data_IF_998906703315
#
_entry.id   IF_998906703315
#
_cell.length_a   1.000
_cell.length_b   1.000
_cell.length_c   1.000
_cell.angle_alpha   90.00
_cell.angle_beta   90.00
_cell.angle_gamma   90.00
#
_symmetry.space_group_name_H-M   'P 1'
#
loop_
_entity.id
_entity.type
_entity.pdbx_description
1 polymer ?
#
# COMPACT_ATOMS: atom_id res chain seq x y z
N UNK A 1 26.87 0.73 35.63
CA UNK A 1 27.20 1.71 34.51
C UNK A 1 25.90 1.66 33.82
N UNK A 2 25.61 3.03 32.80
CA UNK A 2 23.74 2.87 32.68
C UNK A 2 23.74 2.42 31.66
N UNK A 3 22.12 2.20 31.76
CA UNK A 3 21.43 1.83 30.29
C UNK A 3 21.20 2.41 29.38
N UNK A 4 22.13 3.41 28.87
CA UNK A 4 22.91 3.98 27.51
C UNK A 4 22.92 3.29 26.20
N UNK A 5 22.83 2.01 26.19
CA UNK A 5 23.75 1.49 24.78
C UNK A 5 22.83 0.72 24.30
N UNK A 6 21.59 0.96 24.11
CA UNK A 6 20.87 0.42 22.90
C UNK A 6 19.95 1.41 22.14
N UNK A 7 19.82 2.45 23.52
CA UNK A 7 18.86 3.54 22.18
C UNK A 7 19.54 4.28 21.28
N UNK A 8 20.46 4.50 22.11
CA UNK A 8 21.99 5.42 21.06
C UNK A 8 22.69 4.15 19.70
N UNK A 9 22.66 3.16 20.08
CA UNK A 9 22.97 2.19 19.24
C UNK A 9 21.75 2.11 18.04
N UNK A 10 20.51 2.04 18.53
CA UNK A 10 19.52 2.03 17.39
C UNK A 10 19.68 3.55 16.54
N UNK A 11 20.12 4.73 17.32
CA UNK A 11 20.01 5.41 16.63
C UNK A 11 21.36 5.82 15.34
N UNK A 12 22.07 5.00 16.05
CA UNK A 12 23.46 5.04 14.86
C UNK A 12 23.46 4.65 13.78
N UNK A 13 22.66 3.50 13.92
CA UNK A 13 22.26 2.46 12.35
C UNK A 13 20.91 2.75 12.11
N UNK A 14 20.87 3.93 11.76
CA UNK A 14 19.46 4.00 11.06
C UNK A 14 19.19 4.38 9.75
N UNK A 15 20.03 3.27 9.40
CA UNK A 15 20.31 2.78 7.38
C UNK A 15 19.44 1.33 7.22
N UNK A 16 19.78 0.45 8.13
CA UNK A 16 18.78 -0.63 8.10
C UNK A 16 16.96 -0.40 8.90
N UNK A 17 15.90 -0.55 7.66
CA UNK A 17 14.84 -1.07 8.77
C UNK A 17 14.74 -2.73 9.29
N UNK A 18 14.67 -2.07 10.66
CA UNK A 18 14.36 -3.41 11.48
C UNK A 18 13.62 -4.25 10.56
N UNK A 19 14.90 -5.86 10.39
CA UNK A 19 14.20 -7.11 10.04
C UNK A 19 12.75 -7.77 10.43
N UNK A 20 11.67 -7.57 9.86
CA UNK A 20 10.78 -7.52 9.82
C UNK A 20 10.19 -8.95 10.14
N UNK A 21 9.24 -9.46 11.07
CA UNK A 21 8.82 -10.77 10.19
C UNK A 21 7.63 -10.76 9.03
N UNK A 22 8.37 -12.07 8.48
CA UNK A 22 6.82 -12.14 7.41
C UNK A 22 6.06 -12.84 7.82
N UNK A 23 5.07 -12.48 6.97
CA UNK A 23 3.97 -13.38 7.08
C UNK A 23 4.02 -14.64 6.25
N UNK A 24 2.54 -15.54 6.27
CA UNK A 24 2.84 -16.39 4.73
C UNK A 24 2.65 -16.11 3.72
N UNK A 25 2.09 -15.56 3.56
CA UNK A 25 1.42 -14.69 2.11
C UNK A 25 3.19 -14.92 0.97
N UNK A 26 4.02 -13.98 2.35
CA UNK A 26 5.51 -13.65 1.68
C UNK A 26 6.38 -15.11 1.95
N UNK A 27 6.11 -16.06 2.12
CA UNK A 27 6.43 -17.16 2.06
C UNK A 27 7.33 -17.75 0.84
N UNK A 28 6.81 -17.08 -0.76
CA UNK A 28 7.10 -17.60 -1.67
C UNK A 28 8.50 -16.84 -1.90
N UNK A 29 8.97 -15.72 -1.29
CA UNK A 29 10.07 -14.65 -1.39
C UNK A 29 11.25 -14.97 -0.56
N UNK A 30 11.56 -16.76 -0.15
CA UNK A 30 12.46 -17.59 0.69
C UNK A 30 13.02 -18.62 -0.13
N UNK A 31 12.19 -18.85 -1.36
CA UNK A 31 12.38 -19.74 -1.82
C UNK A 31 12.87 -19.41 -3.39
N UNK A 32 13.34 -20.62 -4.08
CA UNK A 32 14.39 -20.32 -5.09
C UNK A 32 13.10 -20.67 -6.11
N UNK A 33 12.43 -19.85 -7.11
CA UNK A 33 10.98 -19.73 -8.16
C UNK A 33 11.69 -21.01 -8.94
N UNK A 34 10.75 -21.92 -9.63
CA UNK A 34 11.39 -22.73 -10.89
C UNK A 34 11.15 -22.22 -11.88
N UNK A 35 10.77 -20.81 -11.92
CA UNK A 35 10.38 -20.38 -13.64
C UNK A 35 11.61 -19.09 -13.68
N UNK A 36 12.23 -19.04 -14.34
CA UNK A 36 13.09 -17.92 -15.14
C UNK A 36 12.28 -16.63 -15.10
N UNK A 37 11.67 -16.50 -16.05
CA UNK A 37 10.34 -15.51 -15.97
C UNK A 37 10.10 -14.78 -14.72
N UNK A 38 9.96 -15.50 -13.46
CA UNK A 38 9.29 -14.96 -12.48
C UNK A 38 10.55 -14.78 -11.77
N UNK A 39 11.66 -15.22 -11.53
CA UNK A 39 13.05 -14.99 -10.81
C UNK A 39 13.60 -13.69 -11.61
N UNK A 40 13.66 -13.10 -12.96
CA UNK A 40 13.56 -12.18 -14.01
C UNK A 40 12.33 -10.61 -12.81
N UNK A 41 11.16 -11.41 -13.11
CA UNK A 41 9.90 -10.14 -12.75
C UNK A 41 10.26 -9.65 -11.30
N UNK A 42 10.68 -10.68 -10.40
CA UNK A 42 10.85 -10.29 -8.89
C UNK A 42 12.31 -9.61 -8.77
N UNK A 43 13.01 -9.71 -10.28
CA UNK A 43 14.58 -9.04 -9.71
C UNK A 43 15.45 -9.82 -8.86
N UNK A 44 15.55 -11.15 -8.78
CA UNK A 44 16.13 -11.83 -8.16
C UNK A 44 17.80 -11.63 -8.77
N UNK A 45 18.13 -11.09 -7.44
CA UNK A 45 19.68 -11.08 -7.17
C UNK A 45 20.49 -12.32 -7.52
N UNK A 46 19.88 -13.29 -6.28
CA UNK A 46 20.56 -14.95 -6.28
C UNK A 46 20.34 -14.67 -4.44
N UNK A 47 20.74 -15.64 -4.14
CA UNK A 47 20.71 -16.62 -2.39
C UNK A 47 22.00 -16.80 -1.52
N UNK A 48 22.50 -16.47 -0.62
CA UNK A 48 23.04 -17.54 0.19
C UNK A 48 22.55 -18.46 0.94
N UNK A 49 23.42 -19.35 0.42
CA UNK A 49 22.90 -20.82 1.69
C UNK A 49 23.66 -20.75 2.71
N UNK A 50 23.66 -20.50 4.01
CA UNK A 50 24.32 -20.90 5.02
C UNK A 50 23.97 -22.04 6.25
N UNK A 51 25.50 -22.77 6.70
CA UNK A 51 24.93 -23.44 7.63
C UNK A 51 26.25 -22.89 8.71
N UNK A 52 25.69 -23.79 10.31
CA UNK A 52 26.88 -23.22 11.50
C UNK A 52 27.83 -24.27 11.42
N UNK A 53 27.55 -24.89 10.68
CA UNK A 53 28.78 -26.48 11.06
C UNK A 53 28.52 -27.34 11.83
N UNK A 54 29.19 -28.08 12.55
CA UNK A 54 28.86 -29.33 13.31
C UNK A 54 28.78 -28.45 14.93
N UNK A 55 29.69 -27.62 15.09
CA UNK A 55 29.65 -26.95 16.06
C UNK A 55 28.41 -25.91 16.69
N UNK A 56 28.25 -25.85 15.77
CA UNK A 56 27.10 -24.86 15.80
C UNK A 56 27.78 -23.22 16.04
N UNK A 57 28.83 -22.63 15.75
CA UNK A 57 29.54 -21.82 15.64
C UNK A 57 30.47 -21.43 14.43
N UNK A 58 30.39 -22.24 13.39
CA UNK A 58 31.09 -21.92 12.38
C UNK A 58 29.63 -21.17 11.44
N UNK A 59 30.29 -20.51 10.22
CA UNK A 59 29.62 -19.62 9.27
C UNK A 59 30.38 -20.46 7.96
N UNK A 60 29.71 -21.22 7.73
CA UNK A 60 29.73 -21.85 5.95
C UNK A 60 28.62 -21.39 4.77
N UNK A 61 29.01 -20.59 3.99
CA UNK A 61 28.28 -19.60 3.07
C UNK A 61 28.65 -20.06 1.71
N UNK A 62 27.54 -20.37 0.78
CA UNK A 62 27.68 -20.60 -0.62
C UNK A 62 27.01 -19.69 -1.42
N UNK A 63 27.11 -18.59 -2.05
CA UNK A 63 26.83 -17.91 -3.34
C UNK A 63 25.61 -18.80 -4.64
N UNK A 64 24.65 -18.29 -4.24
CA UNK A 64 23.97 -18.93 -6.15
C UNK A 64 23.72 -18.15 -6.80
N UNK A 65 23.86 -17.67 -7.52
CA UNK A 65 23.46 -16.61 -8.82
C UNK A 65 22.22 -16.87 -9.52
N UNK A 66 21.32 -15.26 -9.83
CA UNK A 66 20.42 -16.04 -10.06
C UNK A 66 20.30 -14.92 -11.38
N UNK A 67 19.03 -15.16 -12.62
CA UNK A 67 19.36 -14.07 -13.57
C UNK A 67 20.35 -13.97 -14.01
N UNK A 68 21.41 -15.47 -14.21
CA UNK A 68 22.88 -15.10 -15.24
C UNK A 68 23.97 -14.56 -14.55
N UNK A 69 23.48 -13.67 -12.99
CA UNK A 69 24.50 -12.92 -12.31
C UNK A 69 24.65 -11.62 -12.57
N UNK A 70 23.93 -10.89 -13.45
CA UNK A 70 23.67 -10.01 -13.97
C UNK A 70 23.48 -8.83 -13.34
N UNK A 71 22.80 -9.02 -11.93
CA UNK A 71 22.20 -7.91 -10.81
C UNK A 71 23.58 -8.30 -9.69
N UNK A 72 24.03 -9.08 -9.63
CA UNK A 72 25.61 -8.57 -8.75
C UNK A 72 26.48 -8.10 -9.24
N UNK A 73 25.97 -6.60 -9.20
CA UNK A 73 26.54 -5.62 -9.09
C UNK A 73 28.26 -5.30 -7.59
N UNK A 74 29.23 -4.44 -7.84
CA UNK A 74 29.67 -3.97 -7.05
C UNK A 74 28.83 -3.21 -5.68
N UNK A 75 27.89 -2.33 -6.21
CA UNK A 75 26.96 -1.45 -5.12
C UNK A 75 26.09 -2.69 -4.49
N UNK A 76 25.48 -3.69 -4.82
CA UNK A 76 25.22 -4.91 -4.17
C UNK A 76 25.97 -5.66 -3.21
N UNK A 77 27.43 -5.66 -3.63
CA UNK A 77 28.14 -6.88 -2.62
C UNK A 77 28.27 -5.68 -1.41
N UNK A 78 28.46 -4.32 -1.62
CA UNK A 78 28.43 -3.77 -0.30
C UNK A 78 27.59 -3.34 0.56
N UNK A 79 26.82 -3.62 0.12
CA UNK A 79 24.96 -3.34 0.51
C UNK A 79 24.62 -4.80 1.14
N UNK A 80 25.13 -6.16 0.47
CA UNK A 80 24.99 -7.26 0.88
C UNK A 80 26.27 -7.63 2.53
N UNK A 81 27.35 -6.90 2.26
CA UNK A 81 28.26 -7.19 3.09
C UNK A 81 27.95 -6.54 4.32
N UNK A 82 27.33 -5.30 4.34
CA UNK A 82 26.97 -4.56 5.74
C UNK A 82 25.76 -5.26 6.10
N UNK A 83 24.56 -5.87 5.38
CA UNK A 83 23.31 -6.13 6.06
C UNK A 83 23.96 -7.86 6.84
N UNK A 84 24.92 -8.74 6.20
CA UNK A 84 25.18 -9.89 6.74
C UNK A 84 26.31 -9.90 7.89
N UNK A 85 27.25 -8.77 7.68
CA UNK A 85 27.88 -8.19 9.04
C UNK A 85 26.94 -8.19 10.12
N UNK A 86 26.17 -6.98 9.79
CA UNK A 86 25.02 -6.86 11.08
C UNK A 86 24.40 -7.97 11.39
N UNK A 87 24.11 -8.84 10.77
CA UNK A 87 23.40 -10.28 11.12
C UNK A 87 24.38 -11.07 11.39
N UNK A 88 25.59 -10.80 11.23
CA UNK A 88 26.39 -11.98 12.13
C UNK A 88 26.98 -11.17 13.59
N UNK A 89 27.32 -9.91 13.99
CA UNK A 89 27.43 -9.29 14.78
C UNK A 89 26.78 -9.72 16.09
N UNK A 90 25.18 -9.23 15.99
CA UNK A 90 24.26 -9.01 16.91
C UNK A 90 22.79 -10.07 16.62
N UNK A 91 22.39 -10.15 15.10
CA UNK A 91 21.46 -10.83 14.83
C UNK A 91 21.71 -12.16 14.98
N UNK A 92 20.95 -13.36 14.02
CA UNK A 92 20.39 -14.65 14.07
C UNK A 92 21.31 -15.02 13.61
N UNK A 93 22.68 -14.35 12.25
CA UNK A 93 23.60 -15.19 11.64
C UNK A 93 24.93 -15.46 12.62
N UNK A 94 24.67 -14.89 13.93
CA UNK A 94 26.51 -14.70 15.03
C UNK A 94 26.33 -16.85 15.16
N UNK A 95 25.18 -17.26 15.51
CA UNK A 95 26.16 -18.69 15.57
C UNK A 95 24.52 -19.59 15.69
N UNK A 96 24.27 -20.60 15.94
CA UNK A 96 22.98 -21.43 15.32
C UNK A 96 21.96 -21.06 17.15
N UNK A 97 22.86 -21.03 18.28
CA UNK A 97 22.05 -20.63 19.46
C UNK A 97 21.66 -19.21 19.52
N UNK A 98 22.18 -18.19 18.79
CA UNK A 98 21.32 -16.79 18.50
C UNK A 98 20.25 -17.14 17.54
N UNK A 99 20.65 -17.74 16.14
CA UNK A 99 19.71 -18.04 15.51
C UNK A 99 18.45 -18.31 15.91
N UNK A 100 18.20 -19.76 17.05
CA UNK A 100 16.90 -20.33 18.08
C UNK A 100 16.49 -19.35 18.74
N UNK A 101 17.30 -19.12 19.55
CA UNK A 101 16.76 -17.74 20.28
C UNK A 101 15.93 -16.27 19.74
N UNK A 102 16.54 -16.03 18.31
CA UNK A 102 16.00 -14.93 17.62
C UNK A 102 14.67 -15.85 16.85
N UNK A 103 14.64 -16.65 16.58
CA UNK A 103 13.51 -17.16 15.92
C UNK A 103 12.24 -17.23 16.85
N UNK A 104 12.24 -17.66 18.32
CA UNK A 104 11.37 -17.79 19.47
C UNK A 104 11.15 -16.43 19.71
N UNK A 105 11.69 -15.50 19.74
CA UNK A 105 11.39 -14.44 20.31
C UNK A 105 10.60 -13.21 19.17
N UNK A 106 10.72 -13.41 18.16
CA UNK A 106 10.73 -12.36 17.01
C UNK A 106 9.63 -12.75 16.05
N UNK A 107 8.83 -14.14 16.05
CA UNK A 107 7.80 -14.46 15.65
C UNK A 107 8.74 -15.01 14.04
N UNK A 108 7.79 -14.80 13.11
CA UNK A 108 8.02 -15.16 11.25
C UNK A 108 7.68 -16.87 11.31
N UNK A 109 7.59 -17.21 11.77
CA UNK A 109 6.95 -18.87 11.24
C UNK A 109 6.61 -18.74 9.87
N UNK A 110 7.12 -19.13 8.95
CA UNK A 110 6.35 -18.90 7.61
C UNK A 110 5.98 -20.67 7.36
N UNK A 111 5.95 -21.70 7.98
CA UNK A 111 5.63 -23.04 7.69
C UNK A 111 4.73 -23.55 8.55
N UNK A 112 3.52 -24.12 7.98
CA UNK A 112 2.26 -24.91 8.85
C UNK A 112 3.65 -25.58 10.26
N UNK A 113 4.50 -26.54 9.86
CA UNK A 113 5.53 -27.43 11.29
C UNK A 113 6.38 -26.54 12.08
N UNK A 114 6.01 -24.89 11.83
CA UNK A 114 6.99 -24.08 12.70
C UNK A 114 8.31 -24.35 12.44
N UNK A 115 9.13 -24.66 11.72
CA UNK A 115 10.65 -25.38 11.75
C UNK A 115 11.50 -24.34 11.07
N UNK A 116 10.25 -23.01 10.26
CA UNK A 116 11.15 -22.10 9.23
C UNK A 116 10.48 -21.01 9.48
N UNK A 117 11.57 -19.79 9.71
CA UNK A 117 11.22 -18.69 10.39
C UNK A 117 11.55 -17.76 9.29
N UNK A 118 10.74 -16.98 8.83
CA UNK A 118 11.32 -15.73 7.29
C UNK A 118 11.16 -13.98 8.45
N UNK A 119 12.51 -13.18 7.79
CA UNK A 119 12.34 -12.11 8.45
C UNK A 119 12.86 -11.44 6.81
N UNK A 120 12.24 -9.93 6.53
CA UNK A 120 12.98 -9.17 5.72
C UNK A 120 12.85 -7.77 6.30
N UNK A 121 13.72 -7.54 5.30
CA UNK A 121 14.74 -6.37 5.64
C UNK A 121 14.76 -5.55 3.98
N UNK A 122 14.74 -4.41 3.95
CA UNK A 122 15.10 -3.20 3.00
C UNK A 122 16.00 -2.10 2.53
N UNK A 123 16.83 -2.21 2.17
CA UNK A 123 17.44 -0.56 2.06
C UNK A 123 16.89 -0.10 0.65
N UNK A 124 17.69 0.78 0.61
CA UNK A 124 17.00 1.95 -0.29
C UNK A 124 16.84 1.50 -1.75
N UNK A 125 17.79 -0.19 -2.53
CA UNK A 125 17.72 -0.46 -3.25
C UNK A 125 17.61 -1.50 -3.67
N UNK A 126 17.97 -2.72 -2.05
CA UNK A 126 17.76 -4.22 -2.52
C UNK A 126 16.58 -4.66 -1.13
N UNK A 127 15.70 -5.82 -1.27
CA UNK A 127 15.37 -6.46 -0.56
C UNK A 127 15.78 -7.88 0.37
N UNK A 128 16.45 -8.05 1.56
CA UNK A 128 16.85 -9.17 1.76
C UNK A 128 15.65 -10.20 2.82
N UNK A 129 15.59 -11.47 2.61
CA UNK A 129 14.60 -12.34 2.55
C UNK A 129 15.50 -13.35 3.56
N UNK A 130 15.60 -13.41 4.67
CA UNK A 130 16.17 -14.51 5.63
C UNK A 130 15.40 -15.01 6.08
N UNK A 131 15.66 -16.40 5.45
CA UNK A 131 15.08 -18.01 5.83
C UNK A 131 15.52 -18.49 7.35
N UNK A 132 15.33 -18.16 8.47
CA UNK A 132 16.20 -19.58 9.28
C UNK A 132 15.08 -20.91 9.60
N UNK A 133 16.07 -21.94 9.28
CA UNK A 133 15.51 -23.25 10.16
C UNK A 133 17.03 -23.78 11.26
N UNK A 134 16.15 -22.92 12.06
CA UNK A 134 17.29 -23.36 13.74
C UNK A 134 17.01 -24.73 13.94
N UNK A 135 17.26 -25.94 13.14
CA UNK A 135 17.58 -27.42 13.19
C UNK A 135 19.01 -28.16 13.12
N UNK A 136 20.40 -28.65 13.49
CA UNK A 136 20.80 -29.57 13.50
C UNK A 136 21.08 -29.92 12.71
N UNK A 137 21.82 -29.67 11.88
CA UNK A 137 21.65 -30.99 10.77
C UNK A 137 21.09 -30.66 9.02
N UNK A 138 20.24 -29.69 9.49
CA UNK A 138 19.88 -28.83 8.31
C UNK A 138 20.84 -27.74 7.64
N UNK A 139 20.60 -27.10 6.44
CA UNK A 139 20.71 -25.76 6.35
C UNK A 139 20.27 -25.08 6.79
N UNK A 140 21.03 -23.91 7.68
CA UNK A 140 20.18 -23.81 8.68
C UNK A 140 19.90 -21.76 8.61
N UNK A 141 20.64 -21.40 7.00
CA UNK A 141 19.77 -20.30 6.97
C UNK A 141 19.78 -20.17 4.98
N UNK A 142 19.41 -19.32 5.03
CA UNK A 142 19.05 -18.98 3.35
C UNK A 142 18.67 -17.28 3.27
N UNK A 143 19.57 -16.51 2.57
CA UNK A 143 19.19 -15.23 2.74
C UNK A 143 19.18 -15.12 0.98
N UNK A 144 17.67 -14.75 0.52
CA UNK A 144 17.45 -14.39 -0.62
C UNK A 144 17.40 -12.84 -1.32
N UNK A 145 17.67 -12.13 -1.94
CA UNK A 145 18.26 -10.97 -2.49
C UNK A 145 17.55 -10.54 -3.76
N UNK A 146 16.80 -9.38 -3.64
CA UNK A 146 16.01 -9.26 -4.57
C UNK A 146 16.59 -7.60 -4.88
N UNK A 147 16.47 -6.98 -6.25
CA UNK A 147 16.96 -5.29 -6.93
C UNK A 147 15.39 -4.82 -6.88
N UNK A 148 14.91 -4.13 -5.99
CA UNK A 148 13.70 -3.62 -5.94
C UNK A 148 13.41 -2.47 -7.17
N UNK A 149 14.75 -2.23 -7.70
CA UNK A 149 14.34 -1.00 -9.29
C UNK A 149 14.35 -2.08 -10.30
N UNK A 150 14.32 -3.35 -10.27
CA UNK A 150 14.13 -4.25 -11.54
C UNK A 150 13.09 -4.90 -11.43
N UNK A 151 12.38 -5.22 -10.20
CA UNK A 151 10.94 -5.35 -9.60
C UNK A 151 9.75 -3.96 -10.17
N UNK A 152 10.44 -2.89 -9.86
CA UNK A 152 9.92 -2.22 -10.40
C UNK A 152 10.15 -1.71 -11.96
N UNK A 153 10.83 -1.77 -12.73
CA UNK A 153 11.15 -1.99 -14.27
C UNK A 153 9.99 -3.06 -14.43
N UNK A 154 9.79 -4.55 -13.92
CA UNK A 154 9.19 -5.55 -14.24
C UNK A 154 7.72 -5.45 -13.97
N UNK A 155 7.18 -4.43 -13.46
CA UNK A 155 6.32 -4.31 -12.85
C UNK A 155 5.67 -2.54 -13.96
N UNK A 156 6.31 -2.09 -14.69
CA UNK A 156 6.39 -0.98 -15.58
C UNK A 156 6.08 -1.73 -17.13
N UNK A 157 6.80 -2.67 -17.07
CA UNK A 157 7.01 -3.57 -18.20
C UNK A 157 6.27 -4.75 -18.66
N UNK A 158 4.59 -4.28 -17.76
CA UNK A 158 3.49 -5.93 -17.97
C UNK A 158 2.82 -4.84 -19.36
N UNK A 159 2.64 -5.57 -19.79
CA UNK A 159 1.66 -4.69 -21.27
C UNK A 159 0.23 -4.63 -20.15
N UNK A 160 0.02 -3.33 -20.87
CA UNK A 160 -1.54 -2.36 -20.75
C UNK A 160 -2.78 -3.04 -21.61
N UNK A 161 -2.27 -3.79 -22.66
CA UNK A 161 -3.40 -4.30 -23.59
C UNK A 161 -2.64 -5.01 -24.79
N UNK A 162 -3.32 -6.10 -25.24
CA UNK A 162 -3.28 -7.41 -26.21
C UNK A 162 -4.20 -6.68 -26.94
N UNK A 163 -3.79 -6.45 -28.47
CA UNK A 163 -4.61 -6.64 -29.79
C UNK A 163 -4.57 -8.12 -30.88
N UNK A 164 -5.71 -8.50 -30.94
CA UNK A 164 -5.35 -9.98 -32.11
C UNK A 164 -6.34 -9.67 -32.99
N UNK A 165 -6.10 -10.38 -33.78
CA UNK A 165 -6.43 -10.26 -35.45
C UNK A 165 -7.42 -11.89 -36.11
N UNK A 166 -7.96 -12.07 -36.93
CA UNK A 166 -8.68 -13.41 -37.02
C UNK A 166 -7.14 -13.82 -37.71
N UNK A 167 -6.21 -13.43 -38.44
CA UNK A 167 -5.16 -13.70 -38.90
C UNK A 167 -4.20 -14.40 -37.81
N UNK A 168 -4.32 -14.46 -36.73
CA UNK A 168 -3.65 -14.98 -35.60
C UNK A 168 -2.11 -13.82 -35.31
N UNK A 169 -2.33 -12.72 -36.12
CA UNK A 169 -1.08 -11.94 -35.60
C UNK A 169 -1.78 -11.41 -34.27
N UNK A 170 -1.28 -11.04 -33.18
CA UNK A 170 -1.24 -10.52 -31.94
C UNK A 170 0.34 -9.41 -31.61
N UNK A 171 -0.26 -7.87 -31.06
CA UNK A 171 0.56 -6.86 -30.14
C UNK A 171 0.20 -6.73 -28.85
N UNK A 172 0.96 -6.43 -28.01
CA UNK A 172 1.01 -6.14 -26.97
C UNK A 172 2.02 -4.88 -27.13
N UNK A 173 1.16 -3.98 -25.89
CA UNK A 173 1.10 -2.57 -25.83
C UNK A 173 1.66 -2.52 -24.42
N UNK A 174 3.34 -1.68 -24.38
CA UNK A 174 3.13 -1.41 -22.64
C UNK A 174 2.88 -0.12 -22.08
N UNK A 175 2.13 0.72 -23.46
CA UNK A 175 1.73 2.41 -23.32
C UNK A 175 0.18 2.21 -23.62
N UNK A 176 -0.24 3.11 -22.31
CA UNK A 176 -1.58 2.99 -22.54
C UNK A 176 -2.59 4.31 -23.54
N UNK A 177 -1.56 5.21 -24.21
CA UNK A 177 -2.15 5.72 -25.12
C UNK A 177 -1.26 5.63 -26.40
N UNK A 178 -0.93 4.23 -26.85
CA UNK A 178 -0.44 3.57 -27.99
C UNK A 178 -1.77 2.38 -28.03
N UNK A 179 -1.91 1.83 -27.20
CA UNK A 179 -2.96 0.83 -26.98
C UNK A 179 -4.48 1.07 -27.32
N UNK A 180 -4.80 2.71 -26.47
CA UNK A 180 -6.05 3.03 -26.87
C UNK A 180 -5.78 3.34 -28.27
N UNK A 181 -4.95 4.35 -29.15
CA UNK A 181 -4.58 4.42 -30.22
C UNK A 181 -4.84 3.55 -30.86
N UNK A 182 -4.07 2.30 -30.73
CA UNK A 182 -4.28 1.04 -32.20
C UNK A 182 -5.84 0.52 -31.68
N UNK A 183 -6.99 0.76 -30.67
CA UNK A 183 -8.27 0.08 -30.50
C UNK A 183 -9.09 1.20 -31.61
N UNK A 184 -8.62 2.56 -31.15
CA UNK A 184 -9.36 3.42 -32.53
C UNK A 184 -9.55 3.52 -33.67
N UNK A 185 -8.01 3.37 -34.00
CA UNK A 185 -8.02 2.95 -35.53
C UNK A 185 -8.31 1.15 -35.98
N UNK A 186 -8.25 0.56 -35.00
CA UNK A 186 -8.40 -0.33 -36.01
C UNK A 186 -9.96 -1.03 -35.63
N UNK A 187 -10.89 -0.93 -34.36
CA UNK A 187 -12.30 -0.95 -33.75
C UNK A 187 -13.32 -0.71 -35.61
N UNK A 188 -12.99 0.48 -35.72
CA UNK A 188 -13.77 0.56 -37.44
C UNK A 188 -13.53 -0.70 -38.47
N UNK A 189 -12.60 -1.42 -38.66
CA UNK A 189 -12.30 -2.69 -39.17
C UNK A 189 -12.86 -4.00 -38.68
N UNK A 190 -13.16 -3.78 -37.46
CA UNK A 190 -13.21 -5.26 -36.69
C UNK A 190 -13.96 -6.20 -37.44
N UNK A 191 -14.98 -5.95 -38.32
CA UNK A 191 -16.10 -6.72 -39.24
C UNK A 191 -15.25 -7.20 -40.13
N UNK A 192 -13.96 -6.95 -40.71
CA UNK A 192 -13.28 -7.33 -41.95
C UNK A 192 -11.94 -8.03 -41.25
N UNK A 193 -11.53 -7.39 -40.10
CA UNK A 193 -9.70 -7.98 -39.56
C UNK A 193 -10.69 -8.55 -38.68
N UNK A 194 -11.56 -9.59 -38.01
CA UNK A 194 -11.57 -9.70 -37.18
C UNK A 194 -10.96 -9.39 -35.35
N UNK A 195 -10.64 -7.90 -35.78
CA UNK A 195 -9.77 -7.87 -34.41
C UNK A 195 -10.31 -7.72 -33.08
N UNK A 196 -9.96 -8.45 -32.29
CA UNK A 196 -10.40 -8.22 -30.67
C UNK A 196 -8.98 -7.22 -29.78
N UNK A 197 -9.53 -6.82 -28.88
CA UNK A 197 -8.63 -5.87 -28.04
C UNK A 197 -8.91 -7.04 -26.58
N UNK A 198 -7.48 -6.38 -25.54
CA UNK A 198 -7.94 -7.54 -24.20
C UNK A 198 -7.26 -6.33 -23.24
N UNK A 199 -7.83 -6.22 -22.66
CA UNK A 199 -7.07 -4.60 -21.54
C UNK A 199 -6.10 -5.81 -19.94
N UNK A 200 -5.32 -5.27 -19.83
CA UNK A 200 -4.32 -6.40 -19.19
C UNK A 200 -3.98 -5.91 -17.96
N UNK A 201 -3.93 -4.14 -18.02
CA UNK A 201 -3.92 -3.52 -17.08
C UNK A 201 -4.57 -3.24 -16.40
N UNK A 202 -5.02 -2.83 -15.01
CA UNK A 202 -5.51 -2.55 -14.00
C UNK A 202 -5.99 -0.92 -13.36
N UNK A 203 -5.33 -0.58 -14.95
CA UNK A 203 -5.15 1.31 -14.12
C UNK A 203 -6.64 1.55 -14.68
N UNK A 204 -7.21 2.16 -13.91
CA UNK A 204 -9.05 2.66 -14.33
C UNK A 204 -8.92 3.63 -15.27
N UNK A 205 -7.88 4.54 -15.22
CA UNK A 205 -7.68 5.54 -16.54
C UNK A 205 -7.99 4.91 -17.87
N UNK A 206 -6.90 4.00 -18.10
CA UNK A 206 -6.94 2.92 -19.38
C UNK A 206 -8.09 2.39 -19.51
N UNK A 207 -8.36 1.28 -18.45
CA UNK A 207 -9.96 0.72 -18.63
C UNK A 207 -11.15 1.09 -18.75
N UNK A 208 -11.32 2.57 -18.35
CA UNK A 208 -12.50 3.61 -18.47
C UNK A 208 -12.93 3.91 -19.89
N UNK A 209 -10.94 4.57 -20.31
CA UNK A 209 -10.75 4.52 -21.93
C UNK A 209 -11.52 3.72 -22.99
N UNK A 210 -11.18 2.41 -22.64
CA UNK A 210 -11.46 1.01 -23.56
C UNK A 210 -12.44 1.30 -23.53
N UNK A 211 -13.41 1.57 -22.09
CA UNK A 211 -14.93 0.92 -22.09
C UNK A 211 -15.44 2.12 -23.34
N UNK A 212 -14.85 3.68 -22.87
CA UNK A 212 -15.47 4.93 -23.35
C UNK A 212 -15.27 4.41 -25.42
N UNK A 213 -14.76 4.01 -25.81
CA UNK A 213 -14.46 3.72 -27.48
C UNK A 213 -15.44 2.82 -27.59
N UNK A 214 -15.36 1.43 -26.92
CA UNK A 214 -15.89 0.38 -27.29
C UNK A 214 -17.36 0.57 -27.31
N UNK A 215 -18.03 1.29 -25.85
CA UNK A 215 -19.20 1.78 -25.88
C UNK A 215 -19.68 2.92 -27.27
N UNK A 216 -18.82 3.66 -27.25
CA UNK A 216 -19.51 4.89 -28.11
C UNK A 216 -19.43 4.45 -29.48
N UNK A 217 -18.29 3.59 -29.83
CA UNK A 217 -18.35 2.25 -31.27
C UNK A 217 -19.74 1.68 -31.72
N UNK A 218 -20.38 1.23 -30.08
CA UNK A 218 -21.99 0.58 -30.30
C UNK A 218 -22.65 1.60 -30.31
N UNK A 219 -22.52 2.82 -30.66
CA UNK A 219 -23.56 3.52 -29.87
C UNK A 219 -24.06 3.93 -28.17
N UNK A 220 -23.52 3.58 -27.83
CA UNK A 220 -23.81 3.58 -26.46
C UNK A 220 -22.93 4.48 -25.82
N UNK A 221 -23.76 5.06 -24.24
CA UNK A 221 -22.70 6.15 -23.44
C UNK A 221 -22.12 5.07 -22.24
N UNK A 222 -20.36 5.44 -21.88
CA UNK A 222 -20.34 4.13 -20.65
C UNK A 222 -21.16 5.00 -19.38
N UNK A 223 -21.86 4.03 -18.83
CA UNK A 223 -22.43 4.52 -17.65
C UNK A 223 -21.61 4.39 -16.52
N UNK A 224 -20.44 3.70 -16.07
CA UNK A 224 -19.66 3.59 -15.30
C UNK A 224 -18.70 5.20 -14.95
N UNK A 225 -18.39 5.61 -14.23
CA UNK A 225 -17.48 6.60 -13.49
C UNK A 225 -16.10 5.69 -13.26
N UNK A 226 -15.24 7.43 -13.64
CA UNK A 226 -13.93 6.60 -13.02
C UNK A 226 -13.46 5.93 -11.57
N UNK A 227 -14.21 6.34 -10.99
CA UNK A 227 -14.23 5.64 -9.36
C UNK A 227 -14.68 4.42 -9.37
N UNK A 228 -15.61 3.90 -10.40
CA UNK A 228 -15.82 2.46 -10.15
C UNK A 228 -15.11 1.52 -11.29
N UNK A 229 -14.04 2.08 -11.84
CA UNK A 229 -12.70 1.35 -11.95
C UNK A 229 -11.83 0.62 -11.09
N UNK A 230 -12.06 1.54 -9.89
CA UNK A 230 -10.48 1.56 -9.41
C UNK A 230 -10.01 3.26 -8.99
N UNK A 231 -9.15 3.07 -8.20
CA UNK A 231 -8.25 4.38 -7.42
C UNK A 231 -6.92 4.46 -8.76
N UNK A 232 -6.74 5.00 -9.75
CA UNK A 232 -5.42 5.40 -10.12
C UNK A 232 -4.16 5.26 -9.60
N UNK A 233 -3.11 5.07 -10.04
CA UNK A 233 -1.66 5.41 -9.12
C UNK A 233 -1.44 6.38 -8.81
N UNK A 234 -1.88 7.68 -9.36
CA UNK A 234 -2.18 8.66 -9.25
C UNK A 234 -3.09 9.24 -7.93
N UNK A 235 -4.57 8.69 -7.95
CA UNK A 235 -5.27 8.20 -6.66
C UNK A 235 -4.73 7.86 -5.49
N UNK A 236 -3.95 6.52 -5.59
CA UNK A 236 -3.46 5.66 -4.97
C UNK A 236 -2.12 7.18 -4.19
N UNK A 237 -1.05 7.46 -4.82
CA UNK A 237 -0.47 8.49 -4.39
C UNK A 237 -1.10 9.84 -4.04
N UNK A 238 -1.78 10.25 -4.25
CA UNK A 238 -2.98 11.15 -3.65
C UNK A 238 -3.39 10.90 -2.33
N UNK A 239 -3.82 9.72 -2.26
CA UNK A 239 -4.36 9.05 -0.73
C UNK A 239 -3.49 9.19 0.15
N UNK A 240 -1.89 8.65 -0.25
CA UNK A 240 -0.56 8.90 0.37
C UNK A 240 -0.47 10.33 0.72
N UNK A 241 0.00 11.30 -0.42
CA UNK A 241 0.58 12.30 0.09
C UNK A 241 -0.52 13.15 0.64
N UNK A 242 -1.67 12.76 0.81
CA UNK A 242 -3.37 13.26 1.41
C UNK A 242 -2.84 12.74 2.91
N UNK A 243 -1.84 11.94 3.03
CA UNK A 243 -1.79 11.82 4.76
C UNK A 243 -0.23 11.64 5.24
N UNK A 244 0.20 12.30 4.50
CA UNK A 244 1.64 12.83 4.99
C UNK A 244 1.49 14.11 5.80
N UNK A 245 1.56 14.19 6.94
CA UNK A 245 1.49 15.70 7.35
C UNK A 245 2.74 16.53 7.21
N UNK A 246 3.74 16.74 6.97
CA UNK A 246 5.10 17.08 6.35
C UNK A 246 4.39 18.04 4.63
N UNK A 247 2.84 17.76 4.22
CA UNK A 247 2.82 18.31 3.04
C UNK A 247 1.65 19.29 3.45
N UNK A 248 2.00 20.17 2.46
CA UNK A 248 0.57 21.35 2.55
C UNK A 248 -0.36 20.87 1.79
N UNK A 249 -1.59 21.12 2.90
CA UNK A 249 -3.16 20.94 2.80
C UNK A 249 -4.12 21.80 2.82
N UNK A 250 -4.83 21.60 1.63
CA UNK A 250 -6.66 22.38 1.15
C UNK A 250 -7.44 21.28 2.07
N UNK A 251 -8.34 22.14 2.63
CA UNK A 251 -9.66 21.65 3.30
C UNK A 251 -11.00 22.25 3.20
N UNK A 252 -12.16 21.60 2.36
CA UNK A 252 -13.10 22.08 1.91
C UNK A 252 -14.54 21.48 2.63
N UNK A 253 -14.90 22.16 3.33
CA UNK A 253 -15.41 21.93 4.55
C UNK A 253 -17.95 21.92 3.04
N UNK A 254 -18.01 20.50 3.87
CA UNK A 254 -19.50 20.71 3.51
C UNK A 254 -20.48 20.12 4.04
N UNK A 255 -22.14 19.98 3.85
CA UNK A 255 -23.08 20.32 4.74
C UNK A 255 -24.26 19.34 3.45
N UNK A 256 -24.33 18.02 4.29
CA UNK A 256 -25.56 17.45 3.47
C UNK A 256 -26.89 17.15 4.11
N UNK A 257 -28.06 17.92 3.27
CA UNK A 257 -29.08 17.78 4.37
C UNK A 257 -30.03 16.74 3.27
N UNK A 258 -31.27 15.86 4.29
CA UNK A 258 -32.24 14.94 3.60
C UNK A 258 -31.45 14.17 2.79
N UNK A 259 -30.33 13.11 3.01
CA UNK A 259 -29.69 12.23 2.63
C UNK A 259 -30.13 11.00 2.03
N UNK A 260 -29.64 10.76 0.79
CA UNK A 260 -30.06 9.17 0.57
C UNK A 260 -31.70 9.65 0.23
N UNK A 261 -32.36 10.82 -0.08
CA UNK A 261 -33.37 11.45 -0.27
C UNK A 261 -33.68 11.94 -1.68
N UNK A 262 -34.88 12.10 -2.25
CA UNK A 262 -35.09 13.22 -3.72
C UNK A 262 -34.63 14.28 -3.22
N UNK A 263 -35.32 15.16 -2.12
CA UNK A 263 -34.51 16.24 -1.18
C UNK A 263 -33.45 16.78 -0.98
N UNK A 264 -32.36 15.67 -0.68
CA UNK A 264 -30.93 15.89 -0.89
C UNK A 264 -30.49 17.32 -1.37
N UNK A 265 -29.88 17.79 -0.38
CA UNK A 265 -29.06 19.37 -0.83
C UNK A 265 -27.60 18.77 -0.08
N UNK A 266 -26.55 19.20 -1.27
CA UNK A 266 -25.41 19.49 -0.93
C UNK A 266 -24.76 20.64 -1.12
N UNK A 267 -24.50 21.22 0.09
CA UNK A 267 -24.04 22.76 0.24
C UNK A 267 -21.96 22.54 0.24
N UNK A 268 -21.50 22.61 -0.67
CA UNK A 268 -19.89 22.58 -0.77
C UNK A 268 -18.59 23.74 -0.78
N UNK A 269 -17.76 23.54 -0.34
CA UNK A 269 -16.67 24.55 -0.95
C UNK A 269 -16.88 25.52 0.57
N UNK A 270 -17.20 25.20 1.65
CA UNK A 270 -17.28 25.78 2.84
C UNK A 270 -16.22 26.34 3.94
N UNK A 271 -16.20 27.00 4.46
CA UNK A 271 -15.46 27.50 5.60
C UNK A 271 -16.33 26.11 7.02
N UNK A 272 -15.16 26.08 7.61
CA UNK A 272 -15.84 25.42 8.81
C UNK A 272 -17.20 26.15 9.39
N UNK A 273 -16.64 27.41 9.87
CA UNK A 273 -17.88 28.45 10.09
C UNK A 273 -18.88 28.79 9.36
N UNK A 274 -18.72 28.60 8.07
CA UNK A 274 -19.89 28.48 7.40
C UNK A 274 -20.95 26.87 7.07
N UNK A 275 -20.36 26.42 7.26
CA UNK A 275 -20.64 24.78 7.61
C UNK A 275 -21.52 24.88 8.78
N UNK A 276 -21.03 25.35 9.79
CA UNK A 276 -21.86 25.63 11.31
C UNK A 276 -22.73 25.97 11.04
N UNK A 277 -22.76 27.16 10.72
CA UNK A 277 -23.99 28.30 10.28
C UNK A 277 -24.93 27.54 9.53
N UNK A 278 -24.65 26.61 8.18
CA UNK A 278 -25.65 25.70 7.19
C UNK A 278 -26.21 24.95 8.17
N UNK A 279 -25.28 24.38 9.02
CA UNK A 279 -25.61 23.16 10.19
C UNK A 279 -27.20 23.33 10.99
N UNK A 280 -27.15 24.32 11.85
CA UNK A 280 -27.25 25.19 12.42
C UNK A 280 -28.61 25.30 12.25
N UNK A 281 -29.00 26.17 11.52
CA UNK A 281 -29.94 26.89 10.11
C UNK A 281 -30.78 26.13 10.19
N UNK A 282 -30.37 24.95 10.00
CA UNK A 282 -31.09 23.83 9.21
C UNK A 282 -32.07 23.23 9.90
N UNK A 283 -33.40 22.97 9.79
CA UNK A 283 -34.71 22.62 10.07
C UNK A 283 -34.90 20.71 9.88
N UNK A 284 -33.90 20.42 8.99
CA UNK A 284 -33.82 19.27 8.46
C UNK A 284 -33.65 17.87 9.71
N UNK A 285 -34.30 16.98 9.97
CA UNK A 285 -33.87 16.37 10.89
C UNK A 285 -33.09 15.46 10.50
N UNK A 286 -32.59 15.09 9.04
CA UNK A 286 -31.70 14.31 8.53
C UNK A 286 -30.84 15.10 8.12
N UNK A 287 -29.04 15.69 8.75
CA UNK A 287 -28.16 16.36 8.41
C UNK A 287 -26.56 15.77 9.02
N UNK A 288 -26.07 16.27 8.12
CA UNK A 288 -24.27 15.73 8.30
C UNK A 288 -23.40 16.77 7.86
N UNK A 289 -22.40 16.84 8.54
CA UNK A 289 -21.50 18.18 8.63
C UNK A 289 -19.96 17.18 8.05
N UNK A 290 -19.27 17.38 7.34
CA UNK A 290 -17.49 16.63 7.08
C UNK A 290 -16.85 17.63 6.19
N UNK A 291 -15.88 17.02 5.88
CA UNK A 291 -14.86 17.69 5.30
C UNK A 291 -13.99 16.81 4.50
N UNK A 292 -13.31 17.57 3.15
CA UNK A 292 -12.41 17.26 2.63
C UNK A 292 -10.97 17.51 2.52
N UNK A 293 -10.14 16.87 2.52
CA UNK A 293 -8.97 17.07 2.61
C UNK A 293 -8.58 16.99 1.33
N UNK A 294 -7.34 17.99 0.29
CA UNK A 294 -6.79 17.86 -0.71
C UNK A 294 -8.25 17.16 -2.14
N UNK A 295 -9.06 17.14 -1.86
CA UNK A 295 -10.20 17.20 -2.99
C UNK A 295 -10.31 15.32 -3.09
N UNK A 296 -9.44 14.54 -1.94
CA UNK A 296 -9.70 13.03 -1.86
C UNK A 296 -9.77 12.41 -1.13
N UNK A 297 -9.47 13.04 0.50
CA UNK A 297 -9.84 12.16 1.41
C UNK A 297 -11.22 12.53 1.62
N UNK A 298 -12.21 11.95 2.26
CA UNK A 298 -13.26 12.97 2.86
C UNK A 298 -14.03 12.16 4.34
N UNK A 299 -14.17 12.82 5.29
CA UNK A 299 -14.65 12.11 6.82
C UNK A 299 -16.05 12.48 7.19
N UNK A 300 -16.79 12.48 7.28
CA UNK A 300 -17.89 12.80 8.10
C UNK A 300 -17.85 12.91 9.18
N UNK A 301 -18.04 13.86 10.14
CA UNK A 301 -17.91 14.65 11.73
C UNK A 301 -18.92 14.12 12.30
N UNK A 302 -20.24 14.81 12.08
CA UNK A 302 -21.55 15.45 12.79
C UNK A 302 -22.36 15.10 11.86
N UNK A 303 -23.08 14.08 12.60
CA UNK A 303 -24.63 13.83 12.13
C UNK A 303 -25.64 13.94 13.08
N UNK A 304 -27.00 14.25 11.98
CA UNK A 304 -28.00 14.33 13.12
C UNK A 304 -29.14 13.71 12.02
N UNK A 305 -29.87 12.68 13.29
CA UNK A 305 -31.31 12.08 12.23
C UNK A 305 -32.23 12.20 13.63
N UNK A 306 -33.29 12.56 12.99
CA UNK A 306 -34.38 12.35 13.80
C UNK A 306 -34.50 12.71 14.88
N UNK A 307 -33.74 13.82 15.18
CA UNK A 307 -33.30 14.61 16.80
C UNK A 307 -32.13 14.38 17.20
N UNK A 308 -31.70 13.35 17.14
CA UNK A 308 -30.66 12.71 17.94
C UNK A 308 -29.08 13.13 16.66
N UNK A 309 -28.32 14.09 17.70
CA UNK A 309 -26.92 14.69 16.75
C UNK A 309 -25.49 13.37 17.31
N UNK A 310 -25.18 12.56 16.55
CA UNK A 310 -23.97 12.17 16.90
C UNK A 310 -22.80 12.72 15.95
N UNK A 311 -21.34 12.55 16.82
CA UNK A 311 -20.13 13.00 16.39
C UNK A 311 -19.31 11.31 16.00
N UNK A 312 -18.71 11.30 15.39
CA UNK A 312 -17.97 10.12 14.22
C UNK A 312 -16.44 10.31 14.76
N UNK A 313 -16.07 9.11 15.61
CA UNK A 313 -14.67 9.32 15.58
C UNK A 313 -14.00 8.47 14.55
N UNK A 314 -14.58 8.74 13.05
CA UNK A 314 -13.66 7.55 11.92
C UNK A 314 -12.21 8.30 11.80
N UNK A 315 -12.59 9.93 11.55
CA UNK A 315 -10.97 10.02 11.29
C UNK A 315 -9.69 9.89 11.94
N UNK A 316 -10.45 9.22 13.30
CA UNK A 316 -8.86 8.59 14.24
C UNK A 316 -8.16 7.62 13.52
N UNK A 317 -9.30 6.73 12.74
CA UNK A 317 -8.83 5.68 12.09
C UNK A 317 -7.70 5.36 11.06
N UNK A 318 -8.43 7.19 9.97
CA UNK A 318 -8.23 6.98 9.05
C UNK A 318 -6.89 8.09 8.97
N UNK A 319 -5.80 7.40 7.77
CA UNK A 319 -4.09 7.77 7.85
C UNK A 319 -4.16 9.03 7.39
N UNK A 320 -5.49 9.56 6.57
CA UNK A 320 -5.33 11.13 6.48
C UNK A 320 -5.89 12.51 7.16
N UNK A 321 -6.34 11.27 7.92
CA UNK A 321 -7.10 12.31 8.99
C UNK A 321 -6.82 12.45 10.84
N UNK A 322 -5.55 10.87 11.03
CA UNK A 322 -5.78 10.73 12.55
C UNK A 322 -4.80 11.64 13.48
N UNK A 323 -3.96 12.12 13.06
CA UNK A 323 -2.88 12.83 13.12
C UNK A 323 -2.75 14.41 12.86
N UNK A 324 -4.10 14.91 12.40
CA UNK A 324 -4.63 15.88 11.41
C UNK A 324 -4.68 17.03 12.47
N UNK A 325 -3.83 18.15 12.73
CA UNK A 325 -4.36 19.36 13.85
C UNK A 325 -5.11 20.25 13.09
N UNK A 326 -5.60 20.38 11.69
CA UNK A 326 -6.24 21.07 11.35
C UNK A 326 -8.18 20.83 11.70
N UNK A 327 -7.71 19.09 11.66
CA UNK A 327 -9.28 18.10 11.96
C UNK A 327 -9.49 18.16 13.34
N UNK A 328 -8.44 18.02 14.50
CA UNK A 328 -8.33 18.03 15.55
C UNK A 328 -8.99 19.10 15.78
N UNK A 329 -8.69 20.47 15.70
CA UNK A 329 -9.19 21.56 16.05
C UNK A 329 -10.56 21.88 15.55
N UNK A 330 -10.98 21.38 14.43
CA UNK A 330 -12.28 21.17 14.32
C UNK A 330 -12.95 20.53 14.43
N UNK A 331 -13.18 19.23 15.45
CA UNK A 331 -13.68 18.46 16.17
C UNK A 331 -13.99 19.24 17.33
N UNK A 332 -12.93 19.61 17.65
CA UNK A 332 -13.39 20.55 19.34
C UNK A 332 -13.85 21.85 19.62
N UNK A 333 -14.02 22.38 17.85
CA UNK A 333 -15.13 23.45 17.63
C UNK A 333 -16.47 23.00 17.43
N UNK A 334 -16.49 21.56 16.74
CA UNK A 334 -17.58 21.56 16.28
C UNK A 334 -18.64 20.64 17.91
N UNK A 335 -17.61 20.67 18.69
CA UNK A 335 -18.29 19.55 20.21
C UNK A 335 -19.08 21.55 20.66
N UNK A 336 -17.67 22.34 20.84
CA UNK A 336 -18.37 23.45 21.88
C UNK A 336 -19.56 24.22 21.30
N UNK A 337 -19.51 24.73 19.56
CA UNK A 337 -20.61 24.81 19.25
C UNK A 337 -21.70 24.01 19.42
N UNK A 338 -21.90 22.52 18.89
CA UNK A 338 -22.94 21.84 18.48
C UNK A 338 -23.33 20.70 20.06
N UNK A 339 -22.66 20.39 20.88
CA UNK A 339 -22.82 20.36 22.06
C UNK A 339 -23.49 21.09 22.93
N UNK A 340 -24.78 20.61 23.50
CA UNK A 340 -26.00 21.48 24.46
C UNK A 340 -25.30 21.20 26.03
N UNK A 341 -25.18 22.69 26.48
CA UNK A 341 -25.10 22.17 28.03
C UNK A 341 -26.27 21.58 28.28
N UNK A 342 -26.14 20.41 29.15
CA UNK A 342 -26.77 19.36 29.86
C UNK A 342 -27.47 20.25 30.89
N UNK A 343 -29.00 20.16 30.82
CA UNK A 343 -29.89 20.82 31.43
C UNK A 343 -30.06 20.16 32.96
N UNK A 344 -29.31 21.12 33.56
CA UNK A 344 -29.79 21.29 35.14
C UNK A 344 -30.73 22.14 35.15
N UNK A 345 -31.89 21.94 35.35
CA UNK A 345 -33.26 22.59 35.97
C UNK A 345 -33.86 21.31 36.98
N UNK A 346 -33.41 21.77 38.13
CA UNK A 346 -34.02 21.10 39.07
C UNK A 346 -35.56 22.27 39.39
N UNK A 347 -36.50 21.75 38.96
CA UNK A 347 -37.71 22.25 38.93
C UNK A 347 -38.32 22.31 40.89
N UNK A 348 -37.79 23.23 41.71
CA UNK A 348 -37.68 23.84 43.06
C UNK A 348 -39.57 23.81 43.02
N UNK A 349 -40.02 23.01 43.04
CA UNK A 349 -42.09 22.64 43.80
C UNK A 349 -42.23 23.35 45.18
N UNK A 350 -43.34 24.24 44.53
CA UNK A 350 -43.80 25.00 46.24
C UNK A 350 -44.62 24.13 46.95
#
# INVERSE_FOLDING_TARGET
MSNKTIAEFLEHHKQFSHFRPASREEAGLFYSEPDQALDEALGTVGHLRMDFGSGGKEFFHTWWPHNKDQFNTGEFKDDLQEVVDALRADGPLKDLSAMSTYCHQNGGAITQDGRSYGYIAETKHYRYCLRCTPSPGDYQGYLYCYDLRQQQMAHQNKPVGRVTFASGEQTEYLDGETYLTAIREELPYMATTGFRCETLTDDPAIRKAVDDILLDFAGEANPRRECSYGLTEKGMKALRDAADPSLPHSYSWFVITDCNTQAEQFHRDLTLPDAIRIYSSSDRPEKRIGVTKDGIATVDLVHAQDGEQRFFEDYQKMNSFQNDPEILAAVDCLRQELELPSQGMSMGGM
#
